data_IF_058182851868
#
_entry.id   IF_058182851868
#
_cell.length_a   1.000
_cell.length_b   1.000
_cell.length_c   1.000
_cell.angle_alpha   90.00
_cell.angle_beta   90.00
_cell.angle_gamma   90.00
#
_symmetry.space_group_name_H-M   'P 1'
#
loop_
_entity.id
_entity.type
_entity.pdbx_description
1 polymer ?
#
# COMPACT_ATOMS: atom_id res chain seq x y z
N UNK A 1 -20.95 -10.67 -1.92
CA UNK A 1 -19.31 -10.48 -0.92
C UNK A 1 -18.20 -10.39 -1.43
N UNK A 2 -17.88 -9.09 -1.98
CA UNK A 2 -16.72 -8.53 -2.71
C UNK A 2 -15.52 -8.90 -1.93
N UNK A 3 -14.85 -9.91 -1.92
CA UNK A 3 -13.36 -10.17 -1.19
C UNK A 3 -12.38 -8.87 -2.21
N UNK A 4 -11.69 -7.94 -1.44
CA UNK A 4 -10.40 -7.32 -1.99
C UNK A 4 -9.75 -8.59 -2.68
N UNK A 5 -9.35 -8.81 -3.29
CA UNK A 5 -8.29 -10.07 -4.15
C UNK A 5 -6.99 -9.73 -4.06
N UNK A 6 -6.65 -8.42 -4.20
CA UNK A 6 -5.47 -7.93 -5.09
C UNK A 6 -5.04 -6.64 -3.95
N UNK A 7 -3.91 -6.53 -3.95
CA UNK A 7 -3.68 -4.96 -3.61
C UNK A 7 -2.54 -4.43 -4.20
N UNK A 8 -2.57 -2.91 -4.43
CA UNK A 8 -1.48 -1.84 -5.13
C UNK A 8 -1.04 -0.97 -3.98
N UNK A 9 0.04 -1.08 -3.85
CA UNK A 9 1.11 -0.06 -3.32
C UNK A 9 1.91 0.83 -4.26
N UNK A 10 1.36 2.35 -3.92
CA UNK A 10 2.19 3.05 -4.89
C UNK A 10 3.23 3.54 -3.78
N UNK A 11 4.58 3.73 -3.89
CA UNK A 11 5.42 3.94 -2.88
C UNK A 11 6.37 5.04 -3.68
N UNK A 12 6.02 5.90 -4.95
CA UNK A 12 6.66 6.66 -5.31
C UNK A 12 6.14 7.99 -5.43
N UNK A 13 5.05 8.48 -4.29
CA UNK A 13 3.95 9.04 -4.38
C UNK A 13 4.52 9.78 -3.11
N UNK A 14 5.00 9.94 -2.40
CA UNK A 14 5.72 10.59 -1.10
C UNK A 14 6.54 11.74 -1.28
N UNK A 15 6.15 12.81 -2.09
CA UNK A 15 7.13 13.70 -2.69
C UNK A 15 7.21 14.63 -1.30
N UNK A 16 6.56 14.42 -0.18
CA UNK A 16 7.25 15.19 1.05
C UNK A 16 9.02 14.29 1.38
N UNK A 17 9.61 13.40 0.70
CA UNK A 17 10.67 12.65 1.13
C UNK A 17 11.91 13.52 -0.10
N UNK A 18 12.95 13.96 0.72
CA UNK A 18 13.76 14.47 -0.33
C UNK A 18 14.32 13.18 -1.25
N UNK A 19 14.73 13.65 -2.84
CA UNK A 19 14.92 13.05 -3.72
C UNK A 19 16.35 12.33 -3.26
N UNK A 20 16.17 10.85 -3.80
CA UNK A 20 17.11 10.04 -3.07
C UNK A 20 16.62 9.05 -1.74
N UNK A 21 16.04 9.62 -0.85
CA UNK A 21 15.54 8.99 0.29
C UNK A 21 14.40 7.77 -0.14
N UNK A 22 14.45 6.73 0.73
CA UNK A 22 13.84 5.20 0.23
C UNK A 22 12.61 5.80 0.55
N UNK A 23 11.21 5.27 -0.24
CA UNK A 23 10.01 5.24 0.43
C UNK A 23 9.69 5.02 1.95
N UNK A 24 8.76 6.00 2.74
CA UNK A 24 8.25 6.03 3.58
C UNK A 24 7.60 4.11 3.91
N UNK A 25 7.38 3.67 2.87
CA UNK A 25 6.78 2.11 3.07
C UNK A 25 7.62 1.59 3.21
N UNK A 26 8.92 1.41 3.75
CA UNK A 26 10.22 0.71 3.12
C UNK A 26 10.83 0.73 4.26
N UNK A 27 10.38 2.05 5.68
CA UNK A 27 11.45 2.54 6.79
C UNK A 27 10.31 1.93 7.73
N UNK A 28 11.28 1.35 8.53
CA UNK A 28 10.99 0.49 9.71
C UNK A 28 10.18 1.36 10.56
N UNK A 29 9.31 0.78 11.20
CA UNK A 29 8.52 1.41 12.50
C UNK A 29 8.40 -0.17 13.30
N UNK A 30 9.18 -0.18 14.54
CA UNK A 30 9.24 -1.51 15.67
C UNK A 30 9.98 -1.95 15.02
N UNK A 31 11.34 -2.07 14.07
CA UNK A 31 12.44 -3.01 13.38
C UNK A 31 11.61 -3.89 13.00
N UNK A 32 10.30 -3.36 11.84
CA UNK A 32 10.14 -4.25 10.72
C UNK A 32 9.32 -2.77 9.84
N UNK A 33 9.51 -3.19 8.28
CA UNK A 33 8.88 -2.04 7.08
C UNK A 33 7.61 -2.01 7.54
N UNK A 34 7.18 -0.58 7.33
CA UNK A 34 6.02 -0.46 7.31
C UNK A 34 4.95 -1.34 6.44
N UNK A 35 5.60 -1.55 4.99
CA UNK A 35 4.82 -2.54 4.14
C UNK A 35 4.78 -3.69 4.61
N UNK A 36 6.29 -4.34 5.23
CA UNK A 36 5.51 -5.92 5.41
C UNK A 36 4.03 -5.77 6.38
N UNK A 37 4.12 -4.67 7.64
CA UNK A 37 2.78 -4.80 8.22
C UNK A 37 1.52 -4.91 7.45
N UNK A 38 1.79 -3.90 6.31
CA UNK A 38 0.45 -3.82 5.23
C UNK A 38 0.54 -5.11 4.52
N UNK A 39 1.37 -5.69 3.98
CA UNK A 39 1.26 -6.82 3.54
C UNK A 39 0.62 -8.07 4.67
N UNK A 40 0.90 -8.10 5.56
CA UNK A 40 0.66 -9.16 6.58
C UNK A 40 -0.98 -8.98 6.95
N UNK A 41 -1.31 -7.83 7.04
CA UNK A 41 -2.76 -7.83 7.06
C UNK A 41 -3.59 -7.59 5.93
N UNK A 42 -2.85 -7.33 4.39
CA UNK A 42 -3.58 -7.55 3.71
C UNK A 42 -3.91 -9.24 3.33
N UNK A 43 -2.92 -10.08 3.46
CA UNK A 43 -2.46 -11.53 2.77
C UNK A 43 -3.92 -12.29 4.42
N UNK A 44 -3.92 -11.22 5.72
CA UNK A 44 -4.84 -12.20 6.50
C UNK A 44 -6.18 -11.63 5.96
N UNK A 45 -6.60 -11.12 5.01
CA UNK A 45 -7.81 -10.17 4.75
C UNK A 45 -8.17 -11.18 3.28
N UNK A 46 -7.53 -12.13 3.14
CA UNK A 46 -7.11 -12.78 1.59
C UNK A 46 -7.06 -11.92 0.40
N UNK A 47 -5.99 -11.04 0.46
CA UNK A 47 -4.96 -11.01 -0.60
C UNK A 47 -4.49 -11.60 -1.44
N UNK A 48 -4.52 -12.03 -2.65
CA UNK A 48 -3.62 -13.05 -3.09
C UNK A 48 -2.60 -12.34 -4.19
N UNK A 49 -2.89 -11.43 -4.25
CA UNK A 49 -1.82 -11.08 -5.49
C UNK A 49 -1.64 -9.42 -5.29
N UNK A 50 -0.19 -9.02 -5.43
CA UNK A 50 0.34 -7.62 -5.02
C UNK A 50 1.05 -6.91 -6.42
N UNK A 51 0.52 -5.96 -6.47
CA UNK A 51 1.54 -4.56 -7.16
C UNK A 51 2.15 -3.96 -6.57
N UNK A 52 2.57 -4.08 -6.82
CA UNK A 52 4.27 -2.48 -6.05
C UNK A 52 4.76 -1.48 -7.02
N UNK A 53 4.37 -0.04 -7.30
CA UNK A 53 4.64 0.93 -8.39
C UNK A 53 6.57 1.43 -7.64
N UNK A 54 7.25 0.71 -7.79
CA UNK A 54 8.32 1.18 -7.15
C UNK A 54 9.76 1.44 -8.08
N UNK A 55 10.18 2.26 -7.72
CA UNK A 55 11.90 2.41 -8.59
C UNK A 55 12.39 1.18 -8.30
N UNK A 56 13.27 0.50 -9.45
CA UNK A 56 13.77 -0.57 -9.70
C UNK A 56 15.38 -0.33 -8.51
N UNK A 57 15.44 0.74 -7.89
CA UNK A 57 16.48 0.88 -6.67
C UNK A 57 16.34 0.64 -5.74
N UNK A 58 14.36 -0.04 -5.43
CA UNK A 58 14.35 -0.22 -4.32
C UNK A 58 13.49 -1.37 -4.29
N UNK A 59 13.92 -2.09 -5.52
CA UNK A 59 12.80 -3.30 -5.26
C UNK A 59 13.24 -4.45 -4.91
N UNK A 60 14.52 -4.59 -4.62
CA UNK A 60 15.10 -5.93 -3.47
C UNK A 60 14.51 -5.52 -2.19
N UNK A 61 14.50 -4.68 -1.45
CA UNK A 61 14.12 -3.91 -0.31
C UNK A 61 12.35 -4.33 -0.41
N UNK A 62 11.61 -4.08 -1.23
CA UNK A 62 10.34 -4.02 -1.16
C UNK A 62 9.86 -5.72 -1.48
N UNK A 63 10.45 -6.38 -1.99
CA UNK A 63 10.41 -7.85 -2.13
C UNK A 63 10.45 -8.63 -0.90
N UNK A 64 11.35 -8.14 -0.23
CA UNK A 64 11.49 -8.46 1.07
C UNK A 64 10.48 -8.20 2.33
N UNK A 65 9.80 -7.49 1.81
CA UNK A 65 8.48 -7.13 2.45
C UNK A 65 7.31 -8.45 2.36
N UNK A 66 7.70 -9.31 1.49
CA UNK A 66 6.94 -10.15 1.10
C UNK A 66 7.15 -11.66 1.27
N UNK A 67 6.49 -12.50 1.89
CA UNK A 67 6.79 -13.79 2.67
C UNK A 67 7.06 -14.83 1.08
N UNK A 68 7.76 -15.43 1.00
CA UNK A 68 8.30 -16.71 -0.29
C UNK A 68 7.19 -17.00 -1.05
N UNK A 69 6.82 -16.98 -2.15
CA UNK A 69 5.90 -17.29 -2.61
C UNK A 69 4.82 -16.94 -2.86
N UNK A 70 4.72 -15.01 -2.73
CA UNK A 70 3.71 -14.67 -2.56
C UNK A 70 3.60 -14.21 -3.92
N UNK A 71 2.25 -13.97 -4.67
CA UNK A 71 2.45 -13.44 -6.18
C UNK A 71 2.59 -12.39 -5.84
N UNK A 72 3.49 -11.33 -6.13
CA UNK A 72 4.00 -10.19 -6.32
C UNK A 72 4.76 -9.57 -7.85
N UNK A 73 4.29 -8.45 -8.29
CA UNK A 73 5.06 -7.70 -9.48
C UNK A 73 5.40 -6.17 -8.99
N UNK A 74 6.42 -6.16 -8.95
CA UNK A 74 7.46 -4.72 -8.57
C UNK A 74 7.94 -4.22 -9.67
N UNK A 75 7.44 -3.00 -10.26
CA UNK A 75 7.61 -2.33 -11.23
C UNK A 75 7.22 -0.61 -11.17
N UNK A 76 7.66 0.20 -12.19
CA UNK A 76 7.71 1.44 -12.17
C UNK A 76 6.69 1.40 -13.62
N UNK A 77 6.96 1.04 -14.32
CA UNK A 77 6.13 0.84 -15.33
C UNK A 77 4.47 0.98 -15.42
N UNK A 78 4.05 1.74 -15.84
CA UNK A 78 2.74 2.36 -15.73
C UNK A 78 1.99 1.23 -16.72
N UNK A 79 2.59 0.44 -17.82
CA UNK A 79 1.48 -0.04 -18.75
C UNK A 79 1.64 -1.41 -18.15
N UNK A 80 2.63 -2.02 -17.04
CA UNK A 80 2.45 -3.31 -16.31
C UNK A 80 1.61 -2.79 -15.74
N UNK A 81 1.21 -1.87 -14.65
CA UNK A 81 0.27 -1.60 -14.05
C UNK A 81 -1.27 -1.37 -14.45
N UNK A 82 -1.27 -1.09 -15.87
CA UNK A 82 -2.90 -0.78 -16.25
C UNK A 82 -2.81 -2.67 -16.35
N UNK A 83 -2.16 -3.16 -17.07
CA UNK A 83 -2.24 -4.66 -17.44
C UNK A 83 -3.42 -5.73 -16.06
N UNK A 84 -2.08 -5.05 -14.71
CA UNK A 84 -2.62 -6.04 -13.73
C UNK A 84 -3.88 -5.53 -13.62
N UNK A 85 -4.44 -4.51 -13.53
CA UNK A 85 -5.85 -4.02 -13.31
C UNK A 85 -6.52 -4.42 -14.81
N UNK A 86 -6.20 -4.71 -15.60
CA UNK A 86 -7.31 -4.98 -16.58
C UNK A 86 -8.25 -6.49 -16.11
N UNK A 87 -9.11 -5.79 -15.29
CA UNK A 87 -10.30 -6.96 -15.01
C UNK A 87 -11.25 -6.27 -13.67
N UNK A 88 -12.18 -7.10 -13.73
CA UNK A 88 -13.15 -6.53 -12.42
C UNK A 88 -12.60 -6.88 -11.07
N UNK A 89 -11.51 -7.29 -10.94
CA UNK A 89 -11.53 -8.03 -9.19
C UNK A 89 -11.40 -6.78 -8.20
N UNK A 90 -12.12 -6.79 -7.42
CA UNK A 90 -11.76 -6.12 -6.29
C UNK A 90 -10.40 -5.57 -6.02
N UNK A 91 -9.60 -4.27 -5.83
CA UNK A 91 -8.32 -4.03 -6.06
C UNK A 91 -8.57 -3.08 -4.72
N UNK A 92 -7.29 -3.32 -3.69
CA UNK A 92 -7.42 -2.25 -3.09
C UNK A 92 -5.85 -1.34 -2.96
N UNK A 93 -6.42 -0.17 -2.94
CA UNK A 93 -5.05 0.66 -3.41
C UNK A 93 -4.82 1.41 -2.50
N UNK A 94 -3.17 1.54 -2.12
CA UNK A 94 -2.35 2.45 -0.93
C UNK A 94 -1.91 3.57 -2.03
N UNK A 95 -2.29 4.88 -2.01
CA UNK A 95 -1.50 5.51 -2.61
C UNK A 95 -0.66 6.37 -2.20
N UNK A 96 -0.58 5.89 -0.14
CA UNK A 96 0.96 6.48 0.36
C UNK A 96 1.02 5.63 1.22
N UNK A 97 2.16 6.08 2.19
CA UNK A 97 2.24 5.40 2.97
C UNK A 97 1.28 5.25 4.13
N UNK A 98 0.82 3.95 4.90
CA UNK A 98 0.22 3.77 5.76
C UNK A 98 0.27 2.45 6.29
N UNK A 99 -0.33 2.58 7.50
CA UNK A 99 -0.08 1.44 8.59
C UNK A 99 -1.47 1.03 8.93
N UNK A 100 -1.82 -0.34 8.98
CA UNK A 100 -2.90 -0.79 9.58
C UNK A 100 -3.01 -0.80 10.62
N UNK A 101 -4.14 -0.10 11.22
CA UNK A 101 -4.80 0.34 12.55
C UNK A 101 -6.50 0.33 12.24
N UNK A 102 -6.97 -0.81 13.12
CA UNK A 102 -8.81 -1.17 13.33
C UNK A 102 -9.46 0.10 13.23
N UNK A 103 -8.78 1.04 14.01
CA UNK A 103 -9.55 2.08 15.00
C UNK A 103 -9.62 3.93 13.71
N UNK A 104 -8.44 3.26 12.54
CA UNK A 104 -8.37 4.06 11.60
C UNK A 104 -9.10 4.90 10.98
N UNK A 105 -9.92 5.99 10.81
CA UNK A 105 -11.12 6.60 10.03
C UNK A 105 -10.19 6.10 8.53
N UNK A 106 -11.96 6.39 7.57
CA UNK A 106 -11.47 6.29 5.86
C UNK A 106 -10.29 7.48 6.11
N UNK A 107 -9.35 6.76 5.05
CA UNK A 107 -8.17 7.66 4.69
C UNK A 107 -7.63 7.52 3.15
N UNK A 108 -6.27 7.01 3.11
CA UNK A 108 -5.58 6.96 1.98
C UNK A 108 -5.97 5.81 1.29
N UNK A 109 -6.82 4.11 1.34
CA UNK A 109 -6.93 3.25 1.39
C UNK A 109 -8.11 3.44 -0.12
N UNK A 110 -8.55 3.42 -1.16
CA UNK A 110 -9.05 2.80 -1.63
C UNK A 110 -9.51 1.46 -1.80
N UNK A 111 -10.79 1.22 -2.66
CA UNK A 111 -11.49 0.03 -3.15
C UNK A 111 -12.45 -0.27 -4.47
N UNK A 112 -11.96 -0.61 -5.34
CA UNK A 112 -13.11 -0.38 -6.74
C UNK A 112 -12.44 -1.77 -7.35
N UNK A 113 -13.32 -2.39 -8.70
CA UNK A 113 -12.81 -3.37 -9.37
C UNK A 113 -11.82 -2.53 -10.26
N UNK A 114 -10.91 -3.37 -10.97
CA UNK A 114 -9.87 -3.12 -11.39
C UNK A 114 -10.04 -2.30 -13.06
N UNK A 115 -11.21 -2.59 -13.18
CA UNK A 115 -11.45 -1.63 -14.33
C UNK A 115 -11.69 -0.45 -14.44
N UNK A 116 -12.51 -0.07 -13.53
CA UNK A 116 -12.66 1.35 -12.81
C UNK A 116 -11.07 1.98 -12.32
N UNK A 117 -10.60 1.51 -11.74
CA UNK A 117 -9.31 1.71 -11.06
C UNK A 117 -8.10 2.13 -12.23
N UNK A 118 -8.39 1.37 -13.71
CA UNK A 118 -7.56 1.20 -14.90
C UNK A 118 -7.99 2.39 -15.79
N UNK A 119 -9.02 2.88 -15.91
CA UNK A 119 -9.93 4.04 -16.68
C UNK A 119 -9.56 5.22 -15.94
N UNK A 120 -9.12 5.44 -14.31
CA UNK A 120 -8.61 6.65 -13.41
C UNK A 120 -7.30 6.63 -13.74
N UNK A 121 -6.27 5.81 -13.72
CA UNK A 121 -5.00 5.52 -13.81
C UNK A 121 -4.59 6.00 -15.41
N UNK A 122 -5.24 5.80 -16.32
CA UNK A 122 -4.92 6.31 -17.75
C UNK A 122 -4.66 7.81 -17.94
N UNK A 123 -4.99 8.36 -17.25
CA UNK A 123 -4.40 9.87 -17.10
C UNK A 123 -4.03 10.23 -15.84
N UNK A 124 -2.84 9.50 -15.70
CA UNK A 124 -2.11 9.79 -14.43
C UNK A 124 -3.01 9.77 -13.07
N UNK A 125 -2.12 8.61 -12.11
CA UNK A 125 -2.94 8.62 -11.05
C UNK A 125 -3.04 9.86 -10.17
N UNK A 126 -4.18 10.43 -10.12
CA UNK A 126 -4.51 11.89 -9.22
C UNK A 126 -4.78 10.78 -8.23
N UNK A 127 -5.11 11.81 -6.93
CA UNK A 127 -5.68 11.47 -5.66
C UNK A 127 -6.82 11.33 -5.74
N UNK A 128 -8.11 11.11 -6.65
CA UNK A 128 -9.22 11.12 -6.57
C UNK A 128 -9.16 10.04 -7.44
N UNK A 129 -9.37 9.21 -6.57
CA UNK A 129 -9.81 7.82 -7.29
C UNK A 129 -11.71 7.91 -7.55
N UNK A 130 -12.17 8.70 -8.41
CA UNK A 130 -13.63 8.58 -8.20
C UNK A 130 -14.14 7.40 -8.93
N UNK A 131 -15.10 7.48 -8.59
CA UNK A 131 -16.15 5.56 -8.05
C UNK A 131 -15.31 5.26 -6.75
N UNK A 132 -14.08 5.09 -6.64
CA UNK A 132 -14.03 4.08 -5.75
C UNK A 132 -14.24 4.44 -4.67
N UNK A 133 -14.45 3.63 -3.25
CA UNK A 133 -14.63 3.82 -1.94
C UNK A 133 -13.61 3.64 -1.36
N UNK A 134 -13.43 4.55 -0.19
CA UNK A 134 -12.76 4.81 0.88
C UNK A 134 -12.82 3.75 2.15
N UNK A 135 -11.84 3.24 1.79
CA UNK A 135 -11.72 1.53 2.64
C UNK A 135 -11.17 2.41 4.44
N UNK A 136 -11.67 2.01 5.37
CA UNK A 136 -11.23 2.37 6.63
C UNK A 136 -10.07 1.18 6.97
N UNK A 137 -9.71 1.92 8.26
CA UNK A 137 -8.03 0.76 9.07
C UNK A 137 -7.38 0.86 8.49
N UNK A 138 -6.77 2.01 7.70
CA UNK A 138 -5.38 2.49 7.34
C UNK A 138 -5.19 4.12 8.06
N UNK A 139 -3.88 4.02 8.58
CA UNK A 139 -3.49 5.06 9.08
C UNK A 139 -2.59 5.77 8.64
N UNK A 140 -2.98 7.46 7.92
CA UNK A 140 -1.64 7.59 7.10
C UNK A 140 0.14 7.70 7.61
N UNK A 141 0.73 7.74 7.05
CA UNK A 141 2.34 8.42 7.40
C UNK A 141 2.45 8.86 6.71
N UNK A 142 2.72 10.31 7.60
CA UNK A 142 3.13 11.35 6.77
C UNK A 142 4.49 11.63 6.26
N UNK A 143 5.26 11.27 7.19
CA UNK A 143 7.30 11.44 7.11
C UNK A 143 7.68 10.72 8.27
N UNK A 144 8.58 10.81 8.74
CA UNK A 144 9.31 10.19 10.25
C UNK A 144 8.76 10.64 11.05
N UNK A 145 8.32 11.85 11.15
CA UNK A 145 7.58 12.01 12.28
C UNK A 145 6.68 11.68 13.14
N UNK A 146 5.54 10.93 11.91
CA UNK A 146 4.62 10.39 11.80
C UNK A 146 4.61 8.83 12.46
N UNK A 147 5.90 8.70 12.07
CA UNK A 147 6.56 6.78 12.42
C UNK A 147 6.95 7.08 14.25
N UNK A 148 7.65 8.24 14.52
CA UNK A 148 8.11 8.87 15.69
C UNK A 148 7.19 8.28 16.80
N UNK A 149 6.00 8.78 16.64
CA UNK A 149 4.23 9.32 17.17
C UNK A 149 3.97 8.06 17.20
N UNK A 150 3.99 7.03 16.32
CA UNK A 150 3.01 5.82 16.64
C UNK A 150 3.87 4.59 16.64
N UNK A 151 5.40 4.78 17.17
CA UNK A 151 5.73 3.46 17.86
C UNK A 151 5.34 3.28 19.15
N UNK A 152 5.50 4.02 19.90
CA UNK A 152 4.72 4.34 21.45
C UNK A 152 3.67 2.91 21.43
N UNK A 153 2.62 3.38 20.39
CA UNK A 153 1.60 3.38 20.07
C UNK A 153 1.29 2.24 19.84
N UNK A 154 2.00 1.40 18.82
CA UNK A 154 1.82 0.21 18.74
C UNK A 154 2.56 -0.77 19.71
N UNK A 155 3.68 -0.51 20.36
CA UNK A 155 4.50 -1.14 21.10
C UNK A 155 3.41 -1.86 22.25
N UNK A 156 2.76 -0.37 22.21
CA UNK A 156 1.65 -0.86 23.14
C UNK A 156 0.40 -1.71 22.93
N UNK A 157 0.46 -2.06 22.16
CA UNK A 157 -0.84 -2.36 21.34
C UNK A 157 -0.24 -3.97 20.90
N UNK A 158 0.79 -4.10 21.07
CA UNK A 158 1.32 -5.42 20.46
C UNK A 158 1.65 -5.99 22.13
N UNK A 159 1.87 -5.15 23.05
CA UNK A 159 2.25 -6.12 24.26
C UNK A 159 0.90 -6.55 24.73
N UNK A 160 -0.46 -5.98 24.14
CA UNK A 160 -1.71 -6.46 24.71
C UNK A 160 -2.39 -7.54 24.33
N UNK A 161 -1.78 -7.98 23.23
CA UNK A 161 -2.11 -8.82 22.26
C UNK A 161 -1.83 -10.04 22.77
#
# INVERSE_FOLDING_TARGET
MDHTCRAVFILEEDHSIPAGHKPLMLEAILHRPIMERAVVQCLADGVQRFFVVCSPRFADEAAACFPEGTDVVISEQHAELLDFLDNDESTLVLCRAALPMAQAGPGFAYSAPGRELRAVWKDKMTNAVSGASLVSGWLPIFGPETIAELEPVLAKMEQES
#
